data_IF_483827074500
#
_entry.id   IF_483827074500
#
_cell.length_a   1.000
_cell.length_b   1.000
_cell.length_c   1.000
_cell.angle_alpha   90.00
_cell.angle_beta   90.00
_cell.angle_gamma   90.00
#
_symmetry.space_group_name_H-M   'P 1'
#
loop_
_entity.id
_entity.type
_entity.pdbx_description
1 polymer ?
#
# COMPACT_ATOMS: atom_id res chain seq x y z
N UNK A 1 15.38 -11.49 43.73
CA UNK A 1 16.02 -10.50 43.11
C UNK A 1 16.30 -10.82 41.76
N UNK A 2 17.03 -11.84 41.75
CA UNK A 2 17.89 -12.28 40.12
C UNK A 2 16.45 -12.31 39.34
N UNK A 3 15.58 -13.41 39.88
CA UNK A 3 14.33 -13.58 39.21
C UNK A 3 13.45 -12.81 38.74
N UNK A 4 13.22 -11.77 39.15
CA UNK A 4 12.42 -10.65 39.13
C UNK A 4 12.69 -9.64 37.88
N UNK A 5 14.36 -9.46 38.18
CA UNK A 5 14.97 -8.76 36.99
C UNK A 5 14.65 -9.68 35.81
N UNK A 6 14.78 -10.81 35.64
CA UNK A 6 15.03 -11.80 34.41
C UNK A 6 13.75 -11.70 33.71
N UNK A 7 12.37 -11.62 34.65
CA UNK A 7 11.28 -11.43 34.24
C UNK A 7 10.72 -10.19 33.66
N UNK A 8 11.53 -8.71 34.14
CA UNK A 8 11.13 -7.57 33.63
C UNK A 8 11.83 -7.53 32.82
N UNK A 9 12.94 -7.92 31.90
CA UNK A 9 13.76 -7.65 31.03
C UNK A 9 13.08 -8.29 29.68
N UNK A 10 12.87 -9.60 29.84
CA UNK A 10 12.03 -10.68 28.75
C UNK A 10 10.64 -9.75 28.59
N UNK A 11 9.73 -9.11 29.68
CA UNK A 11 8.82 -8.52 29.08
C UNK A 11 9.04 -6.92 28.96
N UNK A 12 10.11 -6.22 28.95
CA UNK A 12 10.43 -4.93 28.11
C UNK A 12 10.95 -5.57 26.58
N UNK A 13 11.47 -6.71 25.88
CA UNK A 13 12.12 -7.47 25.70
C UNK A 13 11.02 -7.40 24.10
N UNK A 14 10.24 -8.29 25.00
CA UNK A 14 8.91 -8.23 23.99
C UNK A 14 7.72 -7.03 23.92
N UNK A 15 7.47 -6.15 24.16
CA UNK A 15 6.63 -5.15 24.51
C UNK A 15 7.23 -4.18 23.02
N UNK A 16 8.80 -4.45 22.99
CA UNK A 16 9.92 -3.80 21.99
C UNK A 16 9.51 -4.60 20.68
N UNK A 17 8.76 -5.73 20.35
CA UNK A 17 8.74 -6.09 19.40
C UNK A 17 7.03 -6.09 18.39
N UNK A 18 6.47 -5.08 18.82
CA UNK A 18 5.27 -4.37 18.60
C UNK A 18 4.88 -3.51 17.55
N UNK A 19 5.95 -3.15 17.02
CA UNK A 19 6.24 -2.43 15.95
C UNK A 19 6.59 -2.84 14.42
N UNK A 20 5.05 -2.76 14.07
CA UNK A 20 4.06 -3.43 12.81
C UNK A 20 3.70 -2.16 11.99
N UNK A 21 3.79 -2.06 11.15
CA UNK A 21 2.77 -0.81 10.18
C UNK A 21 1.44 -1.37 10.34
N UNK A 22 1.03 -0.33 10.76
CA UNK A 22 -0.62 -0.75 11.20
C UNK A 22 -1.34 -0.33 10.23
N UNK A 23 -2.12 -0.58 9.52
CA UNK A 23 -3.30 0.30 8.89
C UNK A 23 -4.51 1.44 9.69
N UNK A 24 -4.71 1.96 9.19
CA UNK A 24 -6.02 2.79 9.52
C UNK A 24 -7.04 3.73 8.46
N UNK A 25 -7.97 3.07 8.37
CA UNK A 25 -9.27 3.41 7.44
C UNK A 25 -9.64 4.72 8.09
N UNK A 26 -9.37 5.39 8.74
CA UNK A 26 -9.95 6.71 9.58
C UNK A 26 -10.22 7.57 8.16
N UNK A 27 -9.43 7.69 7.40
CA UNK A 27 -9.52 8.92 6.65
C UNK A 27 -10.41 8.60 5.32
N UNK A 28 -11.01 7.05 5.42
CA UNK A 28 -11.63 6.62 4.02
C UNK A 28 -12.47 5.45 4.57
N UNK A 29 -13.34 5.60 5.58
CA UNK A 29 -13.77 4.36 6.74
C UNK A 29 -15.33 4.15 5.60
N UNK A 30 -15.73 5.47 5.52
CA UNK A 30 -17.26 5.76 4.82
C UNK A 30 -17.06 5.84 3.18
N UNK A 31 -16.01 5.40 2.71
CA UNK A 31 -15.84 5.63 1.28
C UNK A 31 -15.71 4.32 0.36
N UNK A 32 -15.90 2.81 1.04
CA UNK A 32 -15.10 1.86 0.36
C UNK A 32 -16.68 0.96 0.63
N UNK A 33 -16.77 0.08 0.01
CA UNK A 33 -17.75 -0.90 0.39
C UNK A 33 -16.70 -2.30 0.78
N UNK A 34 -17.47 -3.09 1.58
CA UNK A 34 -17.06 -4.16 2.06
C UNK A 34 -17.14 -5.54 0.99
N UNK A 35 -16.21 -6.14 0.67
CA UNK A 35 -16.19 -7.38 -0.39
C UNK A 35 -16.51 -8.41 0.52
N UNK A 36 -16.82 -9.16 0.06
CA UNK A 36 -17.31 -10.66 0.81
C UNK A 36 -16.35 -11.77 -0.41
N UNK A 37 -16.27 -13.10 0.51
CA UNK A 37 -15.69 -14.52 -0.87
C UNK A 37 -16.90 -14.31 -2.23
N UNK A 38 -17.91 -14.24 -2.17
CA UNK A 38 -18.76 -14.42 -2.67
C UNK A 38 -18.89 -13.57 -3.88
N UNK A 39 -18.48 -12.24 -4.34
CA UNK A 39 -18.26 -10.73 -4.64
C UNK A 39 -16.54 -10.55 -4.93
N UNK A 40 -15.96 -11.88 -4.69
CA UNK A 40 -14.48 -10.97 -4.84
C UNK A 40 -13.66 -10.40 -6.25
N UNK A 41 -14.72 -10.93 -6.85
CA UNK A 41 -14.21 -10.36 -8.92
C UNK A 41 -14.99 -9.04 -8.48
N UNK A 42 -15.56 -8.95 -7.89
CA UNK A 42 -15.34 -6.88 -7.44
C UNK A 42 -14.13 -6.36 -8.10
N UNK A 43 -12.97 -6.73 -7.60
CA UNK A 43 -11.74 -5.99 -8.17
C UNK A 43 -11.29 -6.30 -10.04
N UNK A 44 -11.80 -7.50 -10.06
CA UNK A 44 -11.29 -6.97 -11.44
C UNK A 44 -11.84 -6.10 -12.03
N UNK A 45 -10.80 -5.40 -13.14
CA UNK A 45 -11.29 -3.96 -13.84
C UNK A 45 -9.95 -3.77 -14.30
N UNK A 46 -10.15 -2.65 -15.08
CA UNK A 46 -9.08 -1.92 -15.71
C UNK A 46 -9.25 -0.49 -14.83
N UNK A 47 -8.15 0.10 -14.46
CA UNK A 47 -7.83 1.61 -13.67
C UNK A 47 -7.55 2.34 -14.14
N UNK A 48 -7.54 3.60 -14.04
CA UNK A 48 -6.61 4.54 -14.27
C UNK A 48 -5.11 4.58 -13.69
N UNK A 49 -4.52 4.93 -14.64
CA UNK A 49 -2.65 4.74 -14.05
C UNK A 49 -2.55 5.75 -13.00
N UNK A 50 -2.98 7.08 -13.04
CA UNK A 50 -2.71 7.78 -11.86
C UNK A 50 -4.28 8.33 -10.89
N UNK A 51 -3.69 8.82 -9.73
CA UNK A 51 -4.79 9.13 -9.09
C UNK A 51 -5.84 10.08 -9.24
N UNK A 52 -7.12 10.13 -8.53
CA UNK A 52 -8.26 10.82 -8.89
C UNK A 52 -8.45 11.37 -7.41
N UNK A 53 -7.69 10.46 -6.30
CA UNK A 53 -7.95 11.61 -5.23
C UNK A 53 -7.01 10.60 -4.01
N UNK A 54 -6.60 11.64 -3.00
CA UNK A 54 -6.05 11.15 -1.97
C UNK A 54 -6.79 11.07 -0.69
N UNK A 55 -7.14 10.48 -0.02
CA UNK A 55 -7.51 10.57 1.56
C UNK A 55 -6.68 11.06 2.52
N UNK A 56 -7.07 12.29 2.86
CA UNK A 56 -6.14 12.99 3.80
C UNK A 56 -7.26 13.73 5.11
N UNK A 57 -6.33 13.86 5.84
CA UNK A 57 -7.04 14.67 7.16
C UNK A 57 -8.00 15.62 7.17
N UNK A 58 -7.68 16.96 6.21
CA UNK A 58 -7.85 17.95 6.53
C UNK A 58 -8.66 18.60 4.87
N UNK A 59 -8.94 17.46 4.12
CA UNK A 59 -9.93 17.80 3.00
C UNK A 59 -8.84 18.80 2.15
N UNK A 60 -7.55 19.36 2.21
CA UNK A 60 -7.25 19.76 1.53
C UNK A 60 -6.54 19.03 0.17
N UNK A 61 -7.24 19.81 -0.84
CA UNK A 61 -7.13 19.65 -2.46
C UNK A 61 -5.50 19.60 -2.46
N UNK A 62 -5.13 18.24 -1.82
CA UNK A 62 -3.55 18.11 -2.10
C UNK A 62 -3.05 18.33 -3.66
N UNK A 63 -2.70 18.94 -3.99
CA UNK A 63 -1.98 19.13 -5.65
C UNK A 63 -2.29 17.98 -6.35
N UNK A 64 -3.35 17.85 -6.83
CA UNK A 64 -3.79 16.39 -7.49
C UNK A 64 -2.64 16.31 -8.47
N UNK A 65 -2.46 17.36 -9.02
CA UNK A 65 -1.39 17.13 -10.70
C UNK A 65 0.07 17.22 -10.05
N UNK A 66 0.20 17.29 -8.88
CA UNK A 66 1.67 17.48 -8.55
C UNK A 66 1.31 15.60 -8.12
N UNK A 67 0.82 14.86 -7.54
CA UNK A 67 0.29 13.35 -6.74
C UNK A 67 1.11 12.51 -7.90
N UNK A 68 -0.41 13.13 -9.24
CA UNK A 68 -0.31 12.15 -10.70
C UNK A 68 1.62 12.33 -11.15
N UNK A 69 2.46 12.99 -10.87
CA UNK A 69 3.75 13.02 -11.31
C UNK A 69 4.85 11.88 -10.96
N UNK A 70 4.35 11.59 -9.52
CA UNK A 70 4.88 10.69 -8.61
C UNK A 70 4.41 9.28 -8.00
N UNK A 71 3.06 9.42 -8.58
CA UNK A 71 2.38 7.91 -7.64
C UNK A 71 1.57 7.27 -9.14
N UNK A 72 1.47 6.36 -9.11
CA UNK A 72 0.83 5.23 -10.46
C UNK A 72 0.86 4.21 -9.89
N UNK A 73 -1.07 3.80 -10.63
CA UNK A 73 -1.38 2.35 -9.69
C UNK A 73 -0.25 1.41 -9.73
N UNK A 74 0.28 0.97 -10.97
CA UNK A 74 1.15 -0.26 -11.12
C UNK A 74 2.38 -0.06 -10.06
N UNK A 75 3.48 0.55 -9.46
CA UNK A 75 4.26 0.53 -8.92
C UNK A 75 3.48 0.48 -7.40
N UNK A 76 2.88 1.14 -7.07
CA UNK A 76 2.27 1.32 -5.75
C UNK A 76 1.29 0.06 -5.18
N UNK A 77 0.77 -0.70 -6.03
CA UNK A 77 0.19 -1.82 -6.18
C UNK A 77 1.82 -3.12 -6.25
N UNK A 78 2.18 -3.21 -7.19
CA UNK A 78 3.16 -4.24 -6.80
C UNK A 78 4.73 -4.17 -6.73
N UNK A 79 4.56 -2.66 -5.85
CA UNK A 79 6.01 -2.46 -4.82
C UNK A 79 7.59 -2.19 -5.59
N UNK A 80 6.77 -2.21 -6.82
CA UNK A 80 8.03 -1.99 -7.92
C UNK A 80 8.36 -0.62 -8.59
N UNK A 81 9.59 -0.02 -8.71
CA UNK A 81 10.79 1.04 -9.09
C UNK A 81 10.04 1.08 -10.71
N UNK A 82 9.24 0.56 -11.76
CA UNK A 82 9.28 1.04 -13.05
C UNK A 82 9.25 2.35 -13.35
N UNK A 83 10.79 3.39 -13.91
CA UNK A 83 10.37 4.38 -14.20
C UNK A 83 9.91 5.01 -15.39
N UNK A 84 8.93 5.48 -15.64
CA UNK A 84 7.98 5.94 -16.95
C UNK A 84 9.08 7.56 -16.92
N UNK A 85 9.62 7.29 -18.42
CA UNK A 85 10.08 8.30 -18.66
C UNK A 85 9.48 9.71 -19.44
N UNK A 86 7.93 9.62 -19.91
CA UNK A 86 7.05 10.16 -20.12
C UNK A 86 5.92 10.54 -19.76
N UNK A 87 6.18 10.76 -18.58
CA UNK A 87 4.82 11.90 -17.50
C UNK A 87 4.64 12.58 -17.94
N UNK A 88 5.06 13.70 -18.86
CA UNK A 88 4.23 15.03 -19.13
C UNK A 88 3.87 14.35 -20.37
N UNK A 89 4.19 13.53 -21.19
CA UNK A 89 2.93 13.08 -22.12
C UNK A 89 1.55 12.02 -21.61
N UNK A 90 1.55 11.03 -20.49
CA UNK A 90 0.56 10.81 -19.76
C UNK A 90 -0.40 11.93 -19.49
N UNK A 91 0.67 13.09 -18.42
CA UNK A 91 -0.70 14.13 -18.04
C UNK A 91 -1.52 14.93 -19.26
N UNK A 92 -0.48 14.59 -20.21
CA UNK A 92 -1.01 15.41 -21.75
C UNK A 92 -2.29 14.74 -22.94
N UNK A 93 -2.19 13.55 -22.10
CA UNK A 93 -2.86 12.40 -22.88
C UNK A 93 -2.54 11.58 -23.87
N UNK A 94 -1.31 12.06 -23.94
CA UNK A 94 -0.70 11.12 -25.82
C UNK A 94 0.58 9.92 -25.55
N UNK A 95 0.31 9.75 -24.35
CA UNK A 95 0.57 8.48 -24.10
C UNK A 95 -0.77 7.56 -22.98
N UNK A 96 -1.35 6.78 -23.15
CA UNK A 96 -2.02 5.81 -22.48
C UNK A 96 -1.68 4.97 -21.80
N UNK A 97 -1.52 5.01 -20.19
CA UNK A 97 -1.32 4.09 -19.65
C UNK A 97 -2.83 3.25 -18.67
N UNK A 98 -2.66 1.61 -18.62
CA UNK A 98 -3.88 1.36 -17.71
C UNK A 98 -3.45 0.67 -16.61
N UNK A 99 -4.23 -0.20 -16.00
CA UNK A 99 -4.11 -1.45 -15.36
C UNK A 99 -5.06 -2.06 -14.97
N UNK A 100 -4.79 -3.16 -15.53
CA UNK A 100 -5.96 -4.41 -15.75
C UNK A 100 -5.28 -5.06 -14.15
N UNK A 101 -6.32 -5.18 -13.50
CA UNK A 101 -6.85 -6.53 -12.19
C UNK A 101 -7.32 -7.31 -12.32
N UNK A 102 -7.14 -8.41 -12.03
CA UNK A 102 -8.15 -9.85 -12.43
C UNK A 102 -7.45 -10.40 -11.00
N UNK A 103 -8.69 -11.35 -10.07
CA UNK A 103 -8.82 -12.01 -9.43
C UNK A 103 -8.20 -13.99 -10.03
N UNK A 104 -6.98 -14.31 -9.75
CA UNK A 104 -7.02 -15.59 -10.51
C UNK A 104 -7.85 -16.79 -9.45
N UNK A 105 -7.43 -16.37 -7.82
CA UNK A 105 -7.94 -16.89 -7.08
C UNK A 105 -8.19 -16.49 -5.64
N UNK A 106 -8.73 -17.16 -4.67
CA UNK A 106 -9.23 -15.97 -3.73
C UNK A 106 -8.09 -15.44 -2.89
N UNK A 107 -6.90 -16.37 -3.20
CA UNK A 107 -5.43 -15.96 -2.70
C UNK A 107 -4.40 -15.14 -3.82
N UNK A 108 -4.98 -14.94 -5.16
CA UNK A 108 -3.92 -14.12 -5.60
C UNK A 108 -4.76 -13.50 -6.71
N UNK A 109 -4.04 -12.31 -7.06
CA UNK A 109 -4.54 -11.64 -8.12
C UNK A 109 -3.67 -11.40 -9.18
N UNK A 110 -4.01 -11.09 -10.33
CA UNK A 110 -2.91 -10.56 -11.20
C UNK A 110 -2.82 -9.25 -11.66
N UNK A 111 -1.75 -8.55 -11.71
CA UNK A 111 -1.63 -6.96 -12.37
C UNK A 111 -1.31 -7.08 -13.10
N UNK A 112 -1.59 -6.13 -14.33
CA UNK A 112 -1.39 -6.13 -15.67
C UNK A 112 -1.15 -4.66 -15.99
N UNK A 113 0.12 -3.96 -17.12
CA UNK A 113 0.53 -2.77 -17.18
C UNK A 113 -0.15 -2.37 -18.63
N UNK A 114 -0.73 -1.81 -19.11
CA UNK A 114 -0.74 -1.39 -19.99
C UNK A 114 -0.52 -0.01 -20.69
N UNK A 115 0.47 -0.05 -22.35
CA UNK A 115 0.35 1.55 -22.99
C UNK A 115 -0.49 1.24 -24.49
N UNK A 116 -0.82 1.91 -24.38
CA UNK A 116 -1.82 2.47 -25.64
C UNK A 116 -2.60 0.84 -26.10
N UNK A 117 -2.89 0.29 -25.20
CA UNK A 117 -3.88 -1.06 -25.30
C UNK A 117 -2.64 -2.36 -25.65
N UNK A 118 -1.63 -1.39 -25.42
CA UNK A 118 -0.53 -2.97 -25.15
C UNK A 118 -0.05 -3.27 -24.22
N UNK A 119 0.00 -5.23 -24.00
CA UNK A 119 0.57 -5.24 -22.84
C UNK A 119 2.06 -5.01 -22.60
N UNK A 120 2.43 -4.50 -21.74
CA UNK A 120 3.95 -4.82 -21.48
C UNK A 120 4.67 -4.75 -20.01
N UNK A 121 3.58 -5.21 -19.41
CA UNK A 121 4.44 -5.85 -17.86
C UNK A 121 3.05 -6.56 -17.03
N UNK A 122 3.25 -7.97 -16.63
CA UNK A 122 2.09 -8.92 -15.94
C UNK A 122 3.09 -9.33 -14.80
N UNK A 123 2.10 -9.05 -13.51
CA UNK A 123 2.78 -9.86 -12.17
C UNK A 123 1.56 -10.86 -11.72
N UNK A 124 1.87 -11.51 -10.71
CA UNK A 124 0.93 -12.12 -10.07
C UNK A 124 1.73 -11.94 -8.73
N UNK A 125 0.47 -11.45 -7.69
CA UNK A 125 0.56 -10.74 -6.41
C UNK A 125 -0.45 -11.46 -5.07
N UNK A 126 0.58 -12.51 -4.49
CA UNK A 126 -0.53 -13.36 -3.38
C UNK A 126 -1.11 -12.34 -2.12
N UNK A 127 -2.42 -12.71 -1.97
CA UNK A 127 -3.14 -11.89 -1.20
C UNK A 127 -4.07 -12.85 -0.39
N UNK A 128 -4.48 -11.98 0.31
CA UNK A 128 -6.19 -12.53 1.11
C UNK A 128 -7.14 -11.64 1.26
N UNK A 129 -8.10 -12.08 1.23
CA UNK A 129 -9.65 -11.26 1.65
C UNK A 129 -9.49 -11.03 3.07
N UNK A 130 -9.69 -10.16 3.80
CA UNK A 130 -9.69 -10.29 5.41
C UNK A 130 -11.51 -9.50 5.66
N UNK A 131 -11.92 -9.80 6.77
CA UNK A 131 -13.11 -9.41 7.61
C UNK A 131 -13.68 -8.03 7.01
N UNK A 132 -12.78 -7.12 6.89
CA UNK A 132 -12.77 -5.56 6.73
C UNK A 132 -13.34 -6.00 5.22
N UNK A 133 -13.59 -6.40 4.52
CA UNK A 133 -13.90 -6.23 3.47
C UNK A 133 -12.53 -6.19 2.50
N UNK A 134 -11.50 -5.91 2.62
CA UNK A 134 -10.56 -5.40 1.88
C UNK A 134 -9.53 -6.89 1.25
N UNK A 135 -8.73 -6.29 0.29
CA UNK A 135 -7.70 -7.44 -0.20
C UNK A 135 -6.31 -7.14 -0.11
N UNK A 136 -5.66 -7.82 1.36
CA UNK A 136 -4.73 -7.41 1.52
C UNK A 136 -3.64 -8.19 0.72
N UNK A 137 -2.51 -7.52 0.24
CA UNK A 137 -1.29 -7.89 -0.42
C UNK A 137 -0.30 -8.59 0.38
N UNK A 138 0.41 -9.40 -0.43
CA UNK A 138 1.49 -10.18 0.15
C UNK A 138 2.59 -10.11 -0.04
N UNK A 139 2.71 -8.67 -1.16
CA UNK A 139 3.99 -8.11 -1.20
C UNK A 139 4.69 -7.28 -0.89
N UNK A 140 4.78 -7.26 0.99
CA UNK A 140 4.97 -6.73 2.06
C UNK A 140 6.51 -6.26 1.84
N UNK A 141 7.03 -5.27 1.58
CA UNK A 141 8.35 -5.05 1.94
C UNK A 141 8.90 -4.77 3.44
N UNK A 142 9.75 -5.49 3.82
CA UNK A 142 10.56 -5.38 5.08
C UNK A 142 11.83 -5.56 4.79
N UNK A 143 12.53 -4.38 5.19
CA UNK A 143 13.88 -4.09 5.04
C UNK A 143 14.61 -3.43 6.57
N UNK A 144 15.53 -4.44 7.23
CA UNK A 144 16.32 -3.82 8.30
C UNK A 144 18.08 -3.74 7.92
N UNK A 145 18.30 -2.69 8.75
CA UNK A 145 19.80 -2.40 8.43
C UNK A 145 20.64 -1.99 9.70
N UNK A 146 21.71 -2.10 9.87
CA UNK A 146 22.30 -2.12 11.09
C UNK A 146 22.54 -3.02 11.81
N UNK A 147 23.32 -3.48 12.75
CA UNK A 147 23.80 -3.98 13.85
C UNK A 147 22.42 -4.34 15.00
N UNK A 148 21.78 -5.16 14.98
CA UNK A 148 20.56 -5.96 15.46
C UNK A 148 20.80 -5.20 17.56
N UNK A 149 20.27 -4.08 17.78
CA UNK A 149 19.90 -3.51 19.15
C UNK A 149 20.93 -2.45 19.78
N UNK A 150 21.87 -2.18 18.50
CA UNK A 150 23.43 -1.24 18.68
C UNK A 150 22.73 -0.15 17.89
N UNK A 151 22.38 -0.04 16.80
CA UNK A 151 21.71 0.89 15.69
C UNK A 151 21.38 0.72 14.52
N UNK A 152 20.53 0.94 13.89
CA UNK A 152 20.30 0.62 12.65
C UNK A 152 18.49 0.55 12.60
N UNK A 153 17.34 0.65 11.88
CA UNK A 153 16.51 0.69 11.34
C UNK A 153 16.01 -0.29 10.38
N UNK A 154 14.05 -0.44 10.51
CA UNK A 154 13.41 -1.00 9.54
C UNK A 154 12.53 -0.18 9.02
N UNK A 155 12.26 -0.90 7.79
CA UNK A 155 11.32 -0.17 6.77
C UNK A 155 10.34 -1.05 6.73
N UNK A 156 9.28 -1.05 6.83
CA UNK A 156 8.26 -2.09 6.85
C UNK A 156 6.71 -1.55 5.85
N UNK A 157 6.84 -1.93 4.80
CA UNK A 157 5.69 -1.29 3.71
C UNK A 157 4.53 -2.10 3.31
N UNK A 158 3.13 -1.92 3.69
CA UNK A 158 1.99 -3.06 3.86
C UNK A 158 1.49 -2.76 3.29
N UNK A 159 0.35 -3.34 2.00
CA UNK A 159 -0.66 -2.65 0.90
C UNK A 159 -1.66 -3.40 1.24
N UNK A 160 -3.07 -2.76 0.82
CA UNK A 160 -4.42 -3.34 0.90
C UNK A 160 -5.38 -2.30 -0.68
N UNK A 161 -6.40 -3.21 -0.79
CA UNK A 161 -7.12 -2.80 -1.96
C UNK A 161 -8.67 -2.80 -1.33
N UNK A 162 -9.61 -1.77 -1.54
CA UNK A 162 -10.91 -1.58 -1.47
C UNK A 162 -11.38 -1.17 -3.03
N UNK A 163 -12.76 -1.57 -2.73
CA UNK A 163 -13.58 -1.03 -3.84
C UNK A 163 -14.33 0.11 -3.09
N UNK A 164 -14.41 1.63 -3.97
CA UNK A 164 -14.90 2.49 -3.42
C UNK A 164 -16.43 2.59 -3.30
N UNK A 165 -17.34 3.08 -2.83
CA UNK A 165 -18.49 3.40 -3.03
C UNK A 165 -19.01 3.76 -4.65
N UNK A 166 -18.00 4.33 -5.18
CA UNK A 166 -18.48 4.82 -6.32
C UNK A 166 -17.66 3.96 -8.04
N UNK A 167 -17.21 2.29 -6.74
CA UNK A 167 -16.65 1.71 -7.86
C UNK A 167 -15.03 1.68 -8.25
N UNK A 168 -14.85 2.62 -7.86
CA UNK A 168 -13.92 2.90 -8.14
C UNK A 168 -12.31 2.09 -7.21
N UNK A 169 -10.92 2.07 -7.24
CA UNK A 169 -10.01 1.25 -6.72
C UNK A 169 -9.35 1.90 -5.42
N UNK A 170 -9.53 1.78 -4.29
CA UNK A 170 -8.87 2.49 -3.09
C UNK A 170 -7.68 1.77 -2.72
N UNK A 171 -6.14 2.39 -2.98
CA UNK A 171 -5.32 1.66 -2.81
C UNK A 171 -4.71 2.06 -1.28
N UNK A 172 -4.69 1.58 -0.16
CA UNK A 172 -4.05 2.28 1.05
C UNK A 172 -2.75 1.22 1.50
N UNK A 173 -1.73 2.31 1.77
CA UNK A 173 -0.07 1.56 2.61
C UNK A 173 -0.39 2.06 3.38
N UNK A 174 0.59 0.97 4.11
CA UNK A 174 1.24 1.51 5.88
C UNK A 174 2.53 1.28 5.71
N UNK A 175 3.06 2.66 5.67
CA UNK A 175 4.38 2.46 5.98
C UNK A 175 5.09 2.90 7.32
N UNK A 176 6.03 1.77 7.82
CA UNK A 176 6.73 2.34 8.91
C UNK A 176 8.05 1.71 8.87
N UNK A 177 8.54 3.21 9.09
CA UNK A 177 10.08 3.34 9.11
C UNK A 177 10.90 3.82 10.30
N UNK A 178 10.86 2.85 11.51
CA UNK A 178 11.39 3.12 12.47
C UNK A 178 12.80 2.52 12.82
N UNK A 179 14.06 3.67 13.18
CA UNK A 179 15.21 3.36 13.69
C UNK A 179 15.09 3.26 15.39
N UNK A 180 16.50 2.72 15.72
CA UNK A 180 16.85 2.81 17.29
C UNK A 180 18.06 3.18 17.06
N UNK A 181 18.41 3.89 18.23
CA UNK A 181 20.03 4.14 18.46
C UNK A 181 20.30 3.50 20.23
N UNK A 182 21.27 2.46 20.23
CA UNK A 182 21.74 2.40 21.57
C UNK A 182 20.78 1.86 22.41
N UNK A 183 19.12 1.34 21.96
CA UNK A 183 18.21 1.12 22.45
C UNK A 183 17.35 2.62 23.67
N UNK A 184 18.47 3.31 23.45
CA UNK A 184 17.76 4.68 24.23
C UNK A 184 17.03 5.67 23.16
N UNK A 185 17.05 5.64 22.19
CA UNK A 185 16.72 7.02 21.09
C UNK A 185 15.98 6.17 20.11
N UNK A 186 14.58 5.97 20.28
CA UNK A 186 13.47 5.95 18.90
C UNK A 186 13.52 6.88 18.15
N UNK A 187 13.95 6.70 16.49
CA UNK A 187 13.81 7.62 15.63
C UNK A 187 12.27 6.95 14.92
N UNK A 188 11.35 7.25 14.55
CA UNK A 188 10.50 6.90 13.27
C UNK A 188 9.73 8.16 13.03
N UNK A 189 8.75 7.42 11.32
CA UNK A 189 7.80 7.98 11.45
C UNK A 189 7.16 6.44 10.89
N UNK A 190 5.71 6.77 10.97
CA UNK A 190 4.87 5.88 10.49
C UNK A 190 3.42 6.74 10.21
N UNK A 191 3.36 6.07 8.67
CA UNK A 191 1.97 6.76 8.24
C UNK A 191 1.20 6.12 7.49
N UNK A 192 0.21 6.77 7.30
CA UNK A 192 -0.99 5.70 6.48
C UNK A 192 -1.20 6.48 5.03
N UNK A 193 -1.15 6.17 3.68
CA UNK A 193 -1.80 7.05 2.70
C UNK A 193 -3.02 5.77 1.74
N UNK A 194 -4.00 6.68 1.32
CA UNK A 194 -4.60 6.20 0.49
C UNK A 194 -4.93 6.69 -0.37
N UNK A 195 -5.09 6.38 -2.13
CA UNK A 195 -5.60 6.99 -3.02
C UNK A 195 -6.48 6.07 -3.68
N UNK A 196 -7.56 7.17 -4.39
CA UNK A 196 -8.45 5.82 -5.38
C UNK A 196 -8.01 6.32 -6.53
N UNK A 197 -8.28 4.99 -7.48
CA UNK A 197 -8.14 5.16 -9.18
C UNK A 197 -9.18 5.16 -9.87
N UNK A 198 -9.50 5.87 -10.86
CA UNK A 198 -10.95 5.58 -11.46
C UNK A 198 -10.99 4.06 -12.30
N UNK A 199 -11.97 3.92 -12.35
CA UNK A 199 -12.20 2.27 -12.83
C UNK A 199 -12.93 2.67 -13.97
N UNK A 200 -12.15 1.98 -15.24
CA UNK A 200 -12.32 2.92 -16.70
C UNK A 200 -12.92 1.85 -17.47
N UNK A 201 -13.50 0.17 -17.29
CA UNK A 201 -14.15 -0.95 -17.42
C UNK A 201 -14.09 -1.96 -15.92
#
# INVERSE_FOLDING_TARGET
>A
MKSTFRIFLILLISISLLNCASFSTKNFKNDYTSINPGNLHSFDGKFSFSPIKKFDKKNEHSNIDNLKKHINLYNFITNESVKFNDIDSILNGRVNYQIELKIITDKEISVELFKNNQSIKKQQIKGELKKDGMFYLDNKFLKCTGIPYLFGGCQNNKRRIAISNTNNLIVNEALDNTGALLFLFWAGQSYNSAYEFQRLE
#
